data_IF_069833392768
#
_entry.id   IF_069833392768
#
_cell.length_a   1.000
_cell.length_b   1.000
_cell.length_c   1.000
_cell.angle_alpha   90.00
_cell.angle_beta   90.00
_cell.angle_gamma   90.00
#
_symmetry.space_group_name_H-M   'P 1'
#
loop_
_entity.id
_entity.type
_entity.pdbx_description
1 polymer ?
#
# COMPACT_ATOMS: atom_id res chain seq x y z
N UNK A 1 11.12 -17.00 7.31
CA UNK A 1 11.44 -15.93 6.39
C UNK A 1 10.33 -14.85 5.39
N UNK A 2 9.74 -13.90 6.12
CA UNK A 2 8.30 -13.25 5.69
C UNK A 2 9.13 -12.47 4.66
N UNK A 3 8.28 -13.58 3.67
CA UNK A 3 8.48 -12.31 2.08
C UNK A 3 8.29 -11.35 2.04
N UNK A 4 9.05 -10.28 1.48
CA UNK A 4 8.62 -8.89 1.15
C UNK A 4 8.18 -8.66 0.40
N UNK A 5 7.91 -9.53 -0.75
CA UNK A 5 6.32 -9.30 -1.67
C UNK A 5 4.89 -9.92 -1.41
N UNK A 6 4.94 -10.68 -0.04
CA UNK A 6 3.79 -10.23 0.54
C UNK A 6 3.19 -9.28 1.27
N UNK A 7 3.87 -7.99 1.06
CA UNK A 7 3.27 -7.14 1.44
C UNK A 7 2.82 -5.96 0.84
N UNK A 8 3.11 -6.04 -0.22
CA UNK A 8 2.98 -4.81 -1.16
C UNK A 8 1.54 -5.61 -1.51
N UNK A 9 1.55 -6.85 -2.01
CA UNK A 9 0.57 -8.14 -2.49
C UNK A 9 -0.61 -7.81 -1.26
N UNK A 10 -0.58 -7.77 -0.42
CA UNK A 10 -1.13 -7.57 0.75
C UNK A 10 -1.88 -6.07 0.87
N UNK A 11 -1.31 -5.05 0.62
CA UNK A 11 -1.77 -4.07 0.92
C UNK A 11 -2.46 -3.35 -0.62
N UNK A 12 -2.26 -4.02 -1.86
CA UNK A 12 -2.77 -3.72 -3.06
C UNK A 12 -4.00 -5.28 -3.20
N UNK A 13 -3.85 -5.79 -2.20
CA UNK A 13 -5.12 -7.13 -2.29
C UNK A 13 -5.99 -6.19 -1.38
N UNK A 14 -5.91 -5.64 -0.68
CA UNK A 14 -7.21 -4.67 0.08
C UNK A 14 -7.49 -3.67 -0.34
N UNK A 15 -5.92 -2.29 -0.47
CA UNK A 15 -6.78 -1.58 -1.36
C UNK A 15 -6.65 -2.54 -3.05
N UNK A 16 -7.67 -3.33 -3.47
CA UNK A 16 -7.78 -4.19 -4.41
C UNK A 16 -9.13 -4.46 -4.22
N UNK A 17 -10.11 -4.95 -3.34
CA UNK A 17 -11.05 -5.36 -3.37
C UNK A 17 -10.89 -6.72 -4.25
N UNK A 18 -9.33 -7.10 -3.95
CA UNK A 18 -8.87 -8.57 -4.84
C UNK A 18 -8.99 -9.96 -4.11
N UNK A 19 -10.56 -10.14 -3.84
CA UNK A 19 -11.06 -11.77 -3.58
C UNK A 19 -11.56 -12.06 -5.38
N UNK A 20 -10.56 -12.21 -6.09
CA UNK A 20 -11.15 -12.48 -7.22
C UNK A 20 -9.94 -13.12 -8.20
N UNK A 21 -8.92 -13.58 -7.69
CA UNK A 21 -7.54 -13.97 -9.13
C UNK A 21 -6.57 -14.32 -8.97
N UNK A 22 -7.40 -16.16 -8.99
CA UNK A 22 -6.31 -17.28 -9.20
C UNK A 22 -7.25 -17.42 -10.74
N UNK A 23 -6.39 -17.73 -11.31
CA UNK A 23 -6.97 -18.72 -12.67
C UNK A 23 -7.15 -17.14 -14.00
N UNK A 24 -6.48 -16.47 -14.33
CA UNK A 24 -6.37 -16.35 -16.06
C UNK A 24 -4.79 -15.62 -16.36
N UNK A 25 -3.75 -16.01 -16.55
CA UNK A 25 -2.49 -15.72 -16.25
C UNK A 25 -1.72 -15.10 -17.64
N UNK A 26 -1.09 -14.35 -17.61
CA UNK A 26 -0.15 -13.74 -18.83
C UNK A 26 -0.71 -12.33 -18.93
N UNK A 27 -1.85 -11.68 -19.49
CA UNK A 27 -1.50 -10.21 -19.56
C UNK A 27 -1.84 -9.26 -19.03
N UNK A 28 -2.32 -9.98 -17.42
CA UNK A 28 -2.87 -8.97 -16.47
C UNK A 28 -1.31 -9.30 -15.08
N UNK A 29 -0.53 -10.00 -15.63
CA UNK A 29 0.52 -9.92 -14.98
C UNK A 29 1.47 -9.03 -14.95
N UNK A 30 1.57 -8.43 -16.27
CA UNK A 30 2.22 -7.32 -16.87
C UNK A 30 1.53 -5.55 -16.70
N UNK A 31 0.69 -5.93 -16.85
CA UNK A 31 -0.01 -4.56 -16.01
C UNK A 31 -0.20 -4.21 -14.41
N UNK A 32 -0.39 -5.90 -13.68
CA UNK A 32 -0.11 -6.07 -12.38
C UNK A 32 1.22 -5.43 -11.78
N UNK A 33 2.09 -5.89 -12.18
CA UNK A 33 3.88 -5.57 -12.32
C UNK A 33 3.89 -4.62 -12.20
N UNK A 34 3.34 -3.55 -13.60
CA UNK A 34 3.73 -2.17 -13.64
C UNK A 34 2.72 -1.15 -12.96
N UNK A 35 1.95 -1.29 -12.14
CA UNK A 35 1.05 -1.26 -10.91
C UNK A 35 1.82 -1.40 -9.80
N UNK A 36 2.65 -2.25 -9.43
CA UNK A 36 3.23 -2.41 -8.35
C UNK A 36 4.32 -1.49 -8.21
N UNK A 37 5.17 -1.22 -9.36
CA UNK A 37 6.35 -0.81 -9.91
C UNK A 37 5.40 0.85 -9.59
N UNK A 38 4.89 1.32 -10.26
CA UNK A 38 4.59 2.90 -9.89
C UNK A 38 3.79 2.95 -8.51
N UNK A 39 3.43 2.15 -7.90
CA UNK A 39 3.06 2.56 -6.30
C UNK A 39 4.29 2.59 -5.56
N UNK A 40 5.20 1.56 -5.88
CA UNK A 40 7.04 1.87 -5.30
C UNK A 40 7.09 2.94 -5.42
N UNK A 41 7.29 3.24 -6.89
CA UNK A 41 7.52 4.96 -6.80
C UNK A 41 6.95 6.06 -6.43
N UNK A 42 5.59 6.03 -6.35
CA UNK A 42 4.68 6.86 -5.87
C UNK A 42 5.08 6.77 -3.89
N UNK A 43 5.13 5.56 -3.29
CA UNK A 43 5.80 5.33 -2.04
C UNK A 43 7.09 6.06 -1.49
N UNK A 44 7.86 6.23 -2.78
CA UNK A 44 9.61 6.90 -2.91
C UNK A 44 8.76 8.08 -2.51
N UNK A 45 8.23 8.88 -3.68
CA UNK A 45 8.38 10.26 -4.44
C UNK A 45 7.51 11.03 -3.39
N UNK A 46 5.89 10.13 -3.52
CA UNK A 46 5.35 11.23 -2.96
C UNK A 46 4.85 11.00 -1.28
N UNK A 47 5.18 9.82 -0.43
CA UNK A 47 5.25 9.74 0.87
C UNK A 47 6.24 10.95 1.35
N UNK A 48 6.19 11.59 2.65
CA UNK A 48 6.55 11.84 3.63
C UNK A 48 7.69 10.78 4.41
N UNK A 49 8.51 10.98 4.75
CA UNK A 49 9.16 9.87 5.58
C UNK A 49 8.50 9.65 6.93
N UNK A 50 7.98 10.07 7.70
CA UNK A 50 6.68 9.90 8.52
C UNK A 50 5.78 9.01 7.66
N UNK A 51 4.76 9.10 6.70
CA UNK A 51 4.07 8.86 6.07
C UNK A 51 4.59 7.01 5.79
N UNK A 52 5.71 7.12 5.46
CA UNK A 52 6.74 5.99 4.96
C UNK A 52 6.81 5.08 5.71
N UNK A 53 7.27 5.47 7.17
CA UNK A 53 7.41 5.16 8.38
C UNK A 53 6.12 4.21 8.77
N UNK A 54 5.14 5.03 9.09
CA UNK A 54 3.85 4.10 9.14
C UNK A 54 3.48 3.26 8.57
N UNK A 55 3.73 3.82 7.05
CA UNK A 55 3.07 2.20 6.49
C UNK A 55 4.44 1.29 6.41
N UNK A 56 5.56 1.52 6.57
CA UNK A 56 6.38 0.30 6.95
C UNK A 56 5.97 -0.50 7.83
N UNK A 57 5.89 0.23 9.19
CA UNK A 57 5.51 -0.60 10.17
C UNK A 57 4.28 -1.54 10.31
N UNK A 58 3.33 -0.70 9.55
CA UNK A 58 1.71 -1.33 9.59
C UNK A 58 1.93 -2.42 8.69
N UNK A 59 2.04 -2.13 7.37
CA UNK A 59 2.00 -3.32 6.53
C UNK A 59 3.24 -4.19 6.02
N UNK A 60 4.67 -3.56 6.11
CA UNK A 60 5.74 -5.10 6.49
C UNK A 60 5.92 -5.40 7.93
N UNK A 61 6.01 -4.88 8.31
CA UNK A 61 6.17 -5.32 9.72
C UNK A 61 5.29 -5.82 10.91
N UNK A 62 3.69 -5.65 10.25
CA UNK A 62 2.56 -6.23 10.82
C UNK A 62 1.93 -5.13 12.08
N UNK A 63 3.08 -4.29 12.36
CA UNK A 63 2.47 -3.77 13.76
C UNK A 63 1.08 -3.20 13.58
N UNK A 64 0.32 -2.80 14.85
CA UNK A 64 -1.03 -2.18 15.15
C UNK A 64 -0.52 -0.69 14.74
N UNK A 65 -1.27 0.30 14.58
CA UNK A 65 -1.26 1.53 14.72
C UNK A 65 -0.96 2.07 16.05
N UNK A 66 -1.43 1.31 17.04
CA UNK A 66 -0.97 1.64 18.74
C UNK A 66 0.94 1.34 18.81
N UNK A 67 0.82 0.04 18.61
CA UNK A 67 2.45 -0.44 18.18
C UNK A 67 3.49 0.94 17.63
N UNK A 68 3.10 0.62 16.44
CA UNK A 68 3.79 1.85 15.62
C UNK A 68 4.18 3.29 16.26
N UNK A 69 2.59 3.96 16.95
CA UNK A 69 2.44 5.05 17.36
C UNK A 69 3.72 4.71 18.95
N UNK A 70 3.91 3.60 19.94
CA UNK A 70 4.58 3.18 20.91
C UNK A 70 6.31 3.59 20.08
N UNK A 71 6.49 2.96 18.97
CA UNK A 71 7.70 2.95 18.18
C UNK A 71 8.37 3.85 18.12
N UNK A 72 7.66 4.49 17.59
CA UNK A 72 8.04 5.65 16.82
C UNK A 72 7.84 7.04 17.71
N UNK A 73 7.16 7.14 18.96
CA UNK A 73 7.19 7.90 19.91
C UNK A 73 5.84 9.55 19.82
N UNK A 74 5.17 8.79 18.91
CA UNK A 74 4.17 9.65 18.61
C UNK A 74 2.46 9.03 19.39
N UNK A 75 1.40 9.64 18.96
CA UNK A 75 -0.39 9.32 19.33
C UNK A 75 -0.30 8.08 18.04
N UNK A 76 -0.98 7.63 18.70
CA UNK A 76 -1.65 6.61 17.44
C UNK A 76 -3.00 6.91 16.65
N UNK A 77 -3.49 8.44 17.21
CA UNK A 77 -4.10 9.31 16.12
C UNK A 77 -3.56 9.84 14.60
N UNK A 78 -1.76 10.33 15.49
CA UNK A 78 -0.98 10.55 14.67
C UNK A 78 -0.72 9.75 13.33
N UNK A 79 -0.10 8.48 13.95
CA UNK A 79 -0.35 7.38 12.70
C UNK A 79 -1.70 7.09 11.98
N UNK A 80 -2.51 7.30 12.48
CA UNK A 80 -3.63 6.69 12.00
C UNK A 80 -3.56 7.89 11.13
N UNK A 81 -3.80 9.04 11.12
CA UNK A 81 -3.67 10.41 10.80
C UNK A 81 -2.76 10.07 9.04
N UNK A 82 -1.29 9.68 9.23
CA UNK A 82 -0.59 9.54 8.35
C UNK A 82 -0.63 8.22 7.35
N UNK A 83 -1.29 7.37 8.02
CA UNK A 83 -1.67 5.91 7.38
C UNK A 83 -2.77 6.49 6.33
N UNK A 84 -3.85 7.11 6.49
CA UNK A 84 -4.79 8.17 6.20
C UNK A 84 -4.02 8.93 4.93
N UNK A 85 -3.02 9.58 5.29
CA UNK A 85 -2.91 10.70 4.20
C UNK A 85 -2.19 9.74 3.35
N UNK A 86 -1.66 9.04 3.41
CA UNK A 86 -0.50 7.64 2.70
C UNK A 86 -1.85 6.97 1.59
N UNK A 87 -1.99 6.30 2.19
CA UNK A 87 -3.29 5.32 1.48
C UNK A 87 -3.69 6.33 0.59
N UNK A 88 -4.34 7.70 0.69
CA UNK A 88 -4.77 8.45 -0.32
C UNK A 88 -4.58 8.87 -1.06
N UNK A 89 -2.98 9.56 -1.26
CA UNK A 89 -2.00 9.36 -1.69
C UNK A 89 -1.47 8.71 -2.92
N UNK A 90 -1.29 7.59 -2.23
CA UNK A 90 -1.12 6.13 -3.45
C UNK A 90 -2.53 5.70 -3.99
N UNK A 91 -3.53 5.78 -3.52
CA UNK A 91 -5.23 5.58 -4.00
C UNK A 91 -5.42 6.90 -5.31
N UNK A 92 -4.88 8.14 -5.13
CA UNK A 92 -4.54 9.08 -6.80
C UNK A 92 -3.92 8.58 -7.82
N UNK A 93 -2.30 8.20 -7.05
CA UNK A 93 -1.77 7.02 -7.98
C UNK A 93 -1.90 6.19 -9.12
N UNK A 94 -2.81 4.98 -8.86
CA UNK A 94 -3.37 4.07 -9.04
C UNK A 94 -4.92 4.58 -10.21
N UNK A 95 -5.81 5.60 -9.57
CA UNK A 95 -6.83 6.24 -9.86
C UNK A 95 -6.79 7.09 -11.29
N UNK A 96 -5.72 7.54 -11.42
CA UNK A 96 -5.02 8.15 -12.34
C UNK A 96 -4.08 7.35 -13.69
N UNK A 97 -3.54 6.68 -12.76
CA UNK A 97 -2.43 5.88 -14.13
C UNK A 97 -2.65 4.39 -14.74
N UNK A 98 -3.78 3.79 -13.60
CA UNK A 98 -4.48 1.77 -14.19
C UNK A 98 -5.87 2.37 -13.31
N UNK A 99 -6.64 2.91 -14.07
CA UNK A 99 -8.27 3.67 -14.00
C UNK A 99 -8.94 2.01 -13.95
N UNK A 100 -8.28 0.96 -14.84
CA UNK A 100 -8.92 -0.27 -14.94
C UNK A 100 -9.12 -1.00 -13.92
N UNK A 101 -8.43 -0.88 -13.04
CA UNK A 101 -7.67 -1.37 -11.80
C UNK A 101 -8.54 -1.08 -10.68
N UNK A 102 -8.92 0.38 -10.74
CA UNK A 102 -8.98 1.33 -9.62
C UNK A 102 -11.24 1.42 -9.79
N UNK A 103 -11.74 0.47 -10.66
CA UNK A 103 -12.95 0.10 -10.79
C UNK A 103 -13.64 -0.05 -10.04
N UNK A 104 -13.42 -0.92 -9.11
CA UNK A 104 -14.00 -1.26 -7.86
C UNK A 104 -13.46 -0.76 -6.31
N UNK A 105 -13.70 0.57 -6.58
CA UNK A 105 -13.19 1.61 -4.91
C UNK A 105 -14.11 2.55 -4.94
#
# INVERSE_FOLDING_TARGET
MRNKNLCLDLFTERMAGVQAWRSAQEEKDLEYRSMLKALRKAAEGELTERQRQCIRLCYYEGLTARDAARKLGINESTVSRHLKKARNRLACVLRYSFPRLNEKY
#
